data_IF_519112141974
#
_entry.id   IF_519112141974
#
_cell.length_a   1.000
_cell.length_b   1.000
_cell.length_c   1.000
_cell.angle_alpha   90.00
_cell.angle_beta   90.00
_cell.angle_gamma   90.00
#
_symmetry.space_group_name_H-M   'P 1'
#
loop_
_entity.id
_entity.type
_entity.pdbx_description
1 polymer ?
#
# COMPACT_ATOMS: atom_id res chain seq x y z
N UNK A 1 -67.75 16.31 -26.64
CA UNK A 1 -68.28 14.78 -26.38
C UNK A 1 -67.11 14.23 -27.54
N UNK A 2 -66.29 13.07 -26.60
CA UNK A 2 -64.78 12.90 -26.63
C UNK A 2 -64.73 11.80 -28.15
N UNK A 3 -63.51 12.35 -28.55
CA UNK A 3 -63.03 11.55 -29.48
C UNK A 3 -61.73 10.80 -29.02
N UNK A 4 -61.59 9.74 -29.33
CA UNK A 4 -60.00 8.70 -28.72
C UNK A 4 -60.36 7.90 -30.28
N UNK A 5 -59.05 7.89 -31.04
CA UNK A 5 -57.93 7.06 -30.14
C UNK A 5 -56.37 6.74 -30.79
N UNK A 6 -56.19 6.24 -30.21
CA UNK A 6 -54.71 5.82 -30.22
C UNK A 6 -53.59 6.38 -29.79
N UNK A 7 -52.68 6.43 -28.81
CA UNK A 7 -51.61 7.18 -28.43
C UNK A 7 -51.05 5.26 -27.92
N UNK A 8 -49.77 4.84 -29.56
CA UNK A 8 -48.88 3.82 -29.13
C UNK A 8 -47.78 4.71 -28.80
N UNK A 9 -47.01 4.63 -27.52
CA UNK A 9 -45.82 5.31 -27.02
C UNK A 9 -44.78 4.34 -25.94
N UNK A 10 -43.79 3.44 -26.88
CA UNK A 10 -43.33 2.92 -26.07
C UNK A 10 -42.40 3.66 -25.64
N UNK A 11 -42.32 3.52 -23.69
CA UNK A 11 -41.16 3.85 -23.05
C UNK A 11 -39.69 3.54 -23.48
N UNK A 12 -39.44 4.33 -23.81
CA UNK A 12 -37.09 3.65 -23.60
C UNK A 12 -36.94 4.51 -22.33
N UNK A 13 -36.30 3.80 -21.49
CA UNK A 13 -35.32 4.12 -21.13
C UNK A 13 -34.63 2.80 -20.17
N UNK A 14 -33.10 2.52 -21.34
CA UNK A 14 -32.34 2.18 -21.47
C UNK A 14 -31.72 1.58 -20.03
N UNK A 15 -30.83 0.51 -19.95
CA UNK A 15 -29.72 -0.49 -18.76
C UNK A 15 -28.99 0.69 -18.88
N UNK A 16 -29.20 1.07 -17.54
CA UNK A 16 -27.92 1.96 -16.78
C UNK A 16 -26.81 0.41 -16.36
N UNK A 17 -26.08 0.98 -17.32
CA UNK A 17 -24.28 0.32 -17.71
C UNK A 17 -23.56 -0.01 -16.96
N UNK A 18 -23.00 -1.36 -16.50
CA UNK A 18 -22.09 -1.53 -16.01
C UNK A 18 -21.14 -0.43 -15.86
N UNK A 19 -20.45 0.03 -14.81
CA UNK A 19 -19.40 0.65 -14.46
C UNK A 19 -18.21 0.02 -15.16
N UNK A 20 -17.29 0.02 -16.43
CA UNK A 20 -16.96 -0.57 -17.26
C UNK A 20 -15.61 0.21 -17.27
N UNK A 21 -14.25 -0.33 -16.14
CA UNK A 21 -13.03 0.73 -15.52
C UNK A 21 -12.74 -0.04 -16.79
N UNK A 22 -13.21 1.41 -18.26
CA UNK A 22 -12.28 1.52 -19.31
C UNK A 22 -10.43 1.96 -19.04
N UNK A 23 -9.91 0.86 -18.87
CA UNK A 23 -8.40 1.42 -18.91
C UNK A 23 -7.99 1.85 -20.08
N UNK A 24 -8.02 3.06 -19.64
CA UNK A 24 -7.38 4.50 -19.90
C UNK A 24 -5.64 3.67 -20.02
N UNK A 25 -5.41 2.57 -20.82
CA UNK A 25 -3.89 2.72 -21.08
C UNK A 25 -3.73 3.32 -22.50
N UNK A 26 -3.69 4.79 -22.19
CA UNK A 26 -3.35 6.01 -23.48
C UNK A 26 -2.27 6.46 -22.97
N UNK A 27 -1.17 6.77 -23.27
CA UNK A 27 -0.14 7.11 -23.17
C UNK A 27 -0.34 8.93 -23.29
N UNK A 28 -0.29 9.63 -22.16
CA UNK A 28 -0.15 11.11 -22.43
C UNK A 28 0.95 11.33 -22.76
N UNK A 29 0.97 12.06 -23.82
CA UNK A 29 1.94 12.25 -24.44
C UNK A 29 2.07 13.79 -24.14
N UNK A 30 3.92 14.54 -23.96
CA UNK A 30 3.89 15.96 -23.66
C UNK A 30 4.44 16.22 -24.27
N UNK A 31 4.58 17.47 -24.84
CA UNK A 31 5.77 18.30 -25.70
C UNK A 31 6.43 19.71 -24.76
N UNK A 32 8.18 18.96 -24.84
CA UNK A 32 8.84 19.39 -23.61
C UNK A 32 9.45 20.48 -25.10
N UNK A 33 9.59 21.73 -24.40
CA UNK A 33 11.03 22.16 -25.24
C UNK A 33 12.29 22.45 -24.49
N UNK A 34 13.09 22.31 -25.20
CA UNK A 34 14.64 22.41 -24.26
C UNK A 34 15.80 22.84 -25.30
N UNK A 35 16.54 23.49 -24.64
CA UNK A 35 17.50 24.05 -24.80
C UNK A 35 18.42 23.10 -25.70
N UNK A 36 19.18 23.44 -26.50
CA UNK A 36 19.81 22.38 -27.44
C UNK A 36 21.30 22.31 -26.53
N UNK A 37 21.82 23.01 -25.05
CA UNK A 37 23.22 22.63 -24.60
C UNK A 37 22.56 21.35 -23.47
N UNK A 38 21.47 21.95 -23.25
CA UNK A 38 20.48 20.39 -21.98
C UNK A 38 20.62 19.27 -22.98
N UNK A 39 19.95 19.37 -24.06
CA UNK A 39 19.75 18.28 -25.17
C UNK A 39 21.13 17.12 -24.78
N UNK A 40 22.64 18.43 -25.39
CA UNK A 40 23.84 17.66 -25.65
C UNK A 40 23.82 17.00 -24.35
N UNK A 41 24.14 17.80 -23.23
CA UNK A 41 24.23 16.96 -22.25
C UNK A 41 23.50 15.59 -21.88
N UNK A 42 22.72 15.88 -21.73
CA UNK A 42 21.85 14.42 -21.73
C UNK A 42 22.14 13.29 -22.37
N UNK A 43 22.22 13.60 -23.95
CA UNK A 43 22.57 12.80 -24.63
C UNK A 43 24.25 12.04 -24.70
N UNK A 44 25.18 12.87 -24.15
CA UNK A 44 26.76 12.74 -23.45
C UNK A 44 26.81 11.93 -22.29
N UNK A 45 25.29 12.07 -21.43
CA UNK A 45 25.44 11.21 -20.35
C UNK A 45 24.64 9.37 -20.46
N UNK A 46 24.91 9.57 -21.75
CA UNK A 46 24.12 7.99 -21.84
C UNK A 46 23.18 7.82 -22.16
N UNK A 47 22.58 8.31 -22.48
CA UNK A 47 20.45 8.57 -22.51
C UNK A 47 20.41 7.76 -23.68
N UNK A 48 20.07 6.24 -23.66
CA UNK A 48 19.63 5.27 -25.20
C UNK A 48 18.36 5.64 -24.87
N UNK A 49 16.89 6.49 -24.28
CA UNK A 49 16.15 6.75 -24.36
C UNK A 49 15.59 7.79 -23.69
N UNK A 50 15.64 9.17 -24.35
CA UNK A 50 15.25 10.04 -23.69
C UNK A 50 14.20 10.60 -23.12
N UNK A 51 12.91 9.85 -23.59
CA UNK A 51 11.53 10.01 -23.32
C UNK A 51 11.38 9.03 -21.94
N UNK A 52 12.43 7.80 -21.40
CA UNK A 52 12.46 6.88 -20.09
C UNK A 52 13.14 8.05 -19.24
N UNK A 53 14.57 8.74 -19.47
CA UNK A 53 15.21 9.52 -18.84
C UNK A 53 14.41 10.61 -18.27
N UNK A 54 13.38 11.11 -19.47
CA UNK A 54 12.98 12.57 -18.74
C UNK A 54 11.67 12.01 -17.83
N UNK A 55 10.98 10.93 -18.31
CA UNK A 55 10.16 9.93 -16.86
C UNK A 55 10.69 9.97 -15.65
N UNK A 56 12.24 9.46 -15.39
CA UNK A 56 12.78 8.90 -14.46
C UNK A 56 13.20 10.21 -13.64
N UNK A 57 13.63 11.49 -14.31
CA UNK A 57 13.60 12.62 -13.79
C UNK A 57 12.61 13.62 -12.98
N UNK A 58 11.38 13.74 -14.19
CA UNK A 58 10.31 13.88 -13.45
C UNK A 58 9.15 13.26 -11.92
N UNK A 59 9.79 11.76 -12.28
CA UNK A 59 9.03 11.16 -11.56
C UNK A 59 10.01 11.29 -9.69
N UNK A 60 11.35 11.11 -10.19
CA UNK A 60 12.04 11.68 -9.04
C UNK A 60 12.01 13.24 -8.53
N UNK A 61 11.92 13.57 -9.17
CA UNK A 61 11.53 15.26 -8.63
C UNK A 61 10.34 14.95 -7.61
N UNK A 62 9.05 14.61 -8.53
CA UNK A 62 7.84 14.36 -7.84
C UNK A 62 7.83 13.89 -6.58
N UNK A 63 8.85 12.87 -6.30
CA UNK A 63 9.08 12.20 -5.06
C UNK A 63 9.99 12.87 -4.12
N UNK A 64 10.91 13.61 -5.00
CA UNK A 64 11.54 14.67 -3.61
C UNK A 64 10.87 15.70 -3.18
N UNK A 65 9.66 15.93 -4.16
CA UNK A 65 8.96 17.04 -3.92
C UNK A 65 7.65 17.20 -2.98
N UNK A 66 7.53 15.74 -3.02
CA UNK A 66 6.31 15.13 -1.93
C UNK A 66 6.82 14.89 -0.57
N UNK A 67 7.95 13.90 -0.49
CA UNK A 67 8.81 13.96 0.75
C UNK A 67 9.55 15.17 1.38
N UNK A 68 9.76 16.20 1.25
CA UNK A 68 9.86 17.61 0.94
C UNK A 68 8.40 17.95 1.85
N UNK A 69 7.28 18.05 0.93
CA UNK A 69 5.96 18.76 1.94
C UNK A 69 5.36 17.70 3.25
N UNK A 70 5.50 16.49 2.86
CA UNK A 70 5.97 15.72 3.96
C UNK A 70 6.23 15.83 5.03
N UNK A 71 7.73 16.09 5.12
CA UNK A 71 8.20 16.69 6.32
C UNK A 71 8.09 17.64 6.68
N UNK A 72 7.63 18.70 6.12
CA UNK A 72 7.10 19.92 6.03
C UNK A 72 5.66 20.01 7.18
N UNK A 73 4.82 19.04 6.70
CA UNK A 73 3.99 18.83 7.27
C UNK A 73 3.44 18.26 8.54
N UNK A 74 4.62 17.30 8.84
CA UNK A 74 4.70 16.67 10.11
C UNK A 74 5.64 17.60 11.10
N UNK A 75 6.26 18.55 10.38
CA UNK A 75 6.81 19.60 11.52
C UNK A 75 5.92 20.51 12.33
N UNK A 76 4.76 20.75 11.04
CA UNK A 76 3.82 21.44 11.44
C UNK A 76 2.52 20.69 12.59
N UNK A 77 2.87 19.28 12.41
CA UNK A 77 1.86 18.08 12.80
C UNK A 77 2.48 17.31 13.13
N UNK A 78 3.16 17.70 14.61
CA UNK A 78 4.41 16.69 14.96
C UNK A 78 3.17 15.22 15.60
N UNK A 79 2.53 15.52 16.58
CA UNK A 79 1.67 14.69 17.26
C UNK A 79 0.59 13.89 16.65
N UNK A 80 0.08 14.60 15.24
CA UNK A 80 -0.86 13.29 14.14
C UNK A 80 0.51 12.77 13.51
N UNK A 81 1.61 12.98 12.78
CA UNK A 81 2.34 12.42 12.68
C UNK A 81 2.85 11.29 13.37
N UNK A 82 3.20 11.41 14.45
CA UNK A 82 3.63 10.57 15.83
C UNK A 82 2.42 9.64 15.65
N UNK A 83 1.14 9.83 15.87
CA UNK A 83 0.17 8.72 15.97
C UNK A 83 -0.35 8.00 14.72
N UNK A 84 0.00 8.64 13.23
CA UNK A 84 0.08 7.60 12.23
C UNK A 84 1.34 6.84 11.81
N UNK A 85 2.46 7.21 12.54
CA UNK A 85 3.43 6.12 12.45
C UNK A 85 2.85 5.10 13.46
N UNK A 86 2.54 5.59 14.76
CA UNK A 86 1.92 4.44 15.38
C UNK A 86 1.04 3.26 15.43
N UNK A 87 -0.13 3.66 14.04
CA UNK A 87 -1.09 3.00 13.73
C UNK A 87 -0.41 2.43 12.89
N UNK A 88 0.35 2.94 11.72
CA UNK A 88 1.22 2.02 11.31
C UNK A 88 2.10 0.69 11.78
N UNK A 89 2.51 1.28 12.87
CA UNK A 89 3.41 -0.28 13.31
C UNK A 89 2.73 -0.49 14.22
N UNK A 90 1.42 -0.61 14.74
CA UNK A 90 0.43 -1.43 15.22
C UNK A 90 -0.06 -2.19 14.02
N UNK A 91 -0.18 -1.85 12.70
CA UNK A 91 -0.73 -2.98 11.20
C UNK A 91 0.40 -3.74 10.84
N UNK A 92 1.53 -3.30 11.27
CA UNK A 92 2.83 -3.91 10.73
C UNK A 92 2.92 -5.06 11.60
N UNK A 93 3.33 -4.94 13.08
CA UNK A 93 3.57 -5.56 13.98
C UNK A 93 1.56 -6.90 14.16
N UNK A 94 0.56 -6.02 13.94
CA UNK A 94 -0.44 -7.03 13.63
C UNK A 94 -0.36 -8.48 12.44
N UNK A 95 -0.10 -7.86 10.81
CA UNK A 95 0.52 -8.71 10.05
C UNK A 95 1.65 -9.82 10.20
N UNK A 96 2.62 -9.17 11.46
CA UNK A 96 3.94 -10.06 11.36
C UNK A 96 3.25 -11.30 12.45
N UNK A 97 2.64 -10.35 13.63
CA UNK A 97 2.23 -11.89 14.43
C UNK A 97 0.80 -13.01 13.62
N UNK A 98 0.43 -12.38 13.02
CA UNK A 98 -0.75 -13.36 12.44
C UNK A 98 0.29 -14.12 11.09
N UNK A 99 1.34 -13.83 10.48
CA UNK A 99 2.32 -14.65 10.22
C UNK A 99 2.76 -15.87 10.98
N UNK A 100 3.76 -15.02 12.01
CA UNK A 100 4.55 -16.09 13.55
C UNK A 100 3.26 -16.66 13.61
N UNK A 101 1.87 -16.30 13.46
CA UNK A 101 0.89 -17.28 14.35
C UNK A 101 0.59 -19.15 13.14
N UNK A 102 0.58 -18.93 12.49
CA UNK A 102 0.74 -19.80 11.35
C UNK A 102 2.01 -20.50 11.31
N UNK A 103 3.24 -20.13 10.64
CA UNK A 103 4.34 -20.58 11.27
C UNK A 103 4.39 -21.52 12.05
N UNK A 104 4.11 -20.69 13.33
CA UNK A 104 4.40 -21.92 14.32
C UNK A 104 3.54 -22.65 14.46
N UNK A 105 2.40 -23.06 14.20
CA UNK A 105 0.99 -23.63 14.05
C UNK A 105 1.70 -25.24 13.08
N UNK A 106 2.21 -24.14 11.42
CA UNK A 106 2.39 -25.16 10.91
C UNK A 106 4.06 -26.28 11.26
N UNK A 107 4.75 -25.56 12.06
CA UNK A 107 5.81 -26.08 12.59
C UNK A 107 5.73 -27.36 13.79
N UNK A 108 4.80 -26.93 14.90
CA UNK A 108 4.24 -27.59 15.84
C UNK A 108 3.16 -28.86 15.07
N UNK A 109 2.25 -28.46 13.91
CA UNK A 109 1.85 -29.75 13.13
C UNK A 109 2.70 -30.99 12.92
N UNK A 110 3.87 -30.47 11.86
CA UNK A 110 4.99 -31.24 11.22
C UNK A 110 5.79 -31.93 12.15
N UNK A 111 6.03 -31.17 13.63
CA UNK A 111 6.59 -31.88 14.43
C UNK A 111 5.86 -33.01 15.42
N UNK A 112 4.94 -32.98 15.03
CA UNK A 112 3.83 -34.12 15.72
C UNK A 112 3.26 -35.17 14.60
N UNK A 113 2.91 -35.16 13.47
CA UNK A 113 2.96 -35.84 12.36
C UNK A 113 3.87 -35.81 11.25
N UNK A 114 4.81 -35.15 10.90
CA UNK A 114 5.52 -35.26 10.00
C UNK A 114 5.23 -34.47 8.79
N UNK A 115 5.62 -34.25 7.68
CA UNK A 115 5.81 -32.77 6.91
C UNK A 115 4.43 -33.20 5.95
N UNK A 116 3.91 -31.80 5.68
CA UNK A 116 2.30 -31.75 4.99
C UNK A 116 1.19 -32.51 6.10
N UNK A 117 1.74 -32.66 7.45
CA UNK A 117 0.01 -32.63 7.96
C UNK A 117 0.09 -30.97 8.59
N UNK A 118 -1.28 -31.16 8.16
CA UNK A 118 -1.92 -29.79 8.58
C UNK A 118 -2.22 -29.23 9.63
N UNK A 119 -2.00 -27.98 10.34
CA UNK A 119 -2.20 -27.41 11.72
C UNK A 119 -3.94 -27.91 12.16
N UNK A 120 -3.92 -28.31 13.15
CA UNK A 120 -4.93 -28.05 14.02
C UNK A 120 -5.17 -26.85 14.81
N UNK A 121 -6.88 -26.72 15.17
CA UNK A 121 -7.04 -25.99 16.64
C UNK A 121 -6.45 -25.20 17.64
N UNK A 122 -5.44 -26.65 18.21
CA UNK A 122 -4.64 -27.28 19.43
C UNK A 122 -3.17 -26.24 18.61
N UNK A 123 -2.88 -26.47 17.63
CA UNK A 123 -1.70 -26.21 17.20
C UNK A 123 -1.57 -24.79 16.89
N UNK A 124 -2.32 -23.92 16.58
CA UNK A 124 -3.09 -22.41 16.00
C UNK A 124 -3.30 -21.66 17.60
N UNK A 125 -3.90 -22.51 18.81
CA UNK A 125 -3.72 -21.97 20.21
C UNK A 125 -2.44 -21.99 20.96
N UNK A 126 -1.42 -22.79 20.98
CA UNK A 126 -0.19 -22.89 21.12
C UNK A 126 0.55 -21.90 20.21
N UNK A 127 0.67 -21.60 19.17
CA UNK A 127 0.94 -20.89 18.20
C UNK A 127 0.78 -19.57 19.05
N UNK A 128 -0.69 -18.75 18.85
CA UNK A 128 -1.08 -18.02 19.31
C UNK A 128 -0.74 -17.36 20.84
N UNK A 129 -0.28 -18.43 22.27
CA UNK A 129 0.09 -18.36 23.21
C UNK A 129 1.09 -17.97 23.58
N UNK A 130 2.66 -18.32 22.56
CA UNK A 130 3.61 -17.98 22.15
C UNK A 130 3.96 -16.60 22.19
N UNK A 131 3.56 -16.16 20.58
CA UNK A 131 3.57 -15.55 20.02
C UNK A 131 3.08 -14.12 20.94
N UNK A 132 2.04 -14.36 21.64
CA UNK A 132 1.78 -13.31 22.58
C UNK A 132 2.74 -13.12 24.02
N UNK A 133 3.03 -14.24 24.16
CA UNK A 133 4.21 -14.28 25.59
C UNK A 133 5.63 -13.50 25.13
N UNK A 134 5.76 -13.76 23.70
CA UNK A 134 6.94 -13.13 23.14
C UNK A 134 6.58 -11.29 22.90
N UNK A 135 5.57 -11.29 22.44
CA UNK A 135 4.71 -9.70 22.30
C UNK A 135 5.02 -9.14 24.10
N UNK A 136 4.49 -9.57 24.99
CA UNK A 136 4.60 -9.36 26.69
C UNK A 136 5.73 -9.24 26.81
N UNK A 137 6.89 -10.05 26.72
CA UNK A 137 8.16 -9.94 26.97
C UNK A 137 9.00 -8.98 25.83
N UNK A 138 8.55 -8.29 24.69
CA UNK A 138 8.78 -7.14 24.13
C UNK A 138 8.38 -5.66 24.82
N UNK A 139 7.62 -5.52 24.97
CA UNK A 139 6.61 -4.49 25.81
C UNK A 139 7.82 -4.41 26.79
N UNK A 140 7.75 -5.29 27.68
CA UNK A 140 8.34 -5.32 29.08
C UNK A 140 10.11 -4.72 28.96
N UNK A 141 10.75 -5.39 28.12
CA UNK A 141 12.12 -5.03 27.64
C UNK A 141 11.66 -3.09 26.87
N UNK A 142 10.86 -2.78 26.45
CA UNK A 142 11.12 -1.62 25.96
C UNK A 142 10.95 -0.58 27.01
N UNK A 143 9.44 -1.01 28.33
CA UNK A 143 9.38 -0.44 29.53
C UNK A 143 10.77 -0.24 30.30
N UNK A 144 11.50 -0.98 30.44
CA UNK A 144 12.55 -0.98 30.57
C UNK A 144 13.11 -0.04 30.45
N UNK A 145 13.67 0.03 29.04
CA UNK A 145 14.82 0.79 28.26
C UNK A 145 14.20 2.53 28.36
N UNK A 146 12.70 2.39 28.38
CA UNK A 146 12.80 3.89 28.26
C UNK A 146 12.96 4.13 30.14
N UNK A 147 12.86 3.15 30.50
CA UNK A 147 12.65 4.08 32.27
C UNK A 147 13.66 3.83 32.68
N UNK A 148 14.87 3.26 32.11
CA UNK A 148 15.69 3.57 32.66
C UNK A 148 17.19 4.27 32.48
N UNK A 149 16.28 5.37 31.39
CA UNK A 149 17.39 6.52 31.11
C UNK A 149 16.69 7.52 32.39
N UNK A 150 18.14 7.53 33.31
CA UNK A 150 17.89 8.59 34.01
C UNK A 150 19.44 8.74 34.74
#
# INVERSE_FOLDING_TARGET
>A
MISRPHGNRAGQSSRTGAVGWLSLSGMATATISMDDALLARIQDAGGKNLSEWIAAACRSKLLIDAARAAREWERTHADEAAAARTQDAVRVLESEAEREIVEHAEQAAHTRGGVGTEPGIVDYLAAYGHVRAQLEQAEQRLREQLGGGH
#
